data_IF_768508075568
#
_entry.id   IF_768508075568
#
_cell.length_a   1.000
_cell.length_b   1.000
_cell.length_c   1.000
_cell.angle_alpha   90.00
_cell.angle_beta   90.00
_cell.angle_gamma   90.00
#
_symmetry.space_group_name_H-M   'P 1'
#
loop_
_entity.id
_entity.type
_entity.pdbx_description
1 polymer ?
#
# COMPACT_ATOMS: atom_id res chain seq x y z
N UNK A 1 -4.30 -36.73 -2.04
CA UNK A 1 -4.20 -35.40 -2.28
C UNK A 1 -5.70 -34.53 -2.69
N UNK A 2 -6.47 -34.87 -3.44
CA UNK A 2 -7.78 -34.44 -3.67
C UNK A 2 -8.11 -33.91 -2.42
N UNK A 3 -8.61 -34.28 -0.91
CA UNK A 3 -8.66 -33.97 0.30
C UNK A 3 -8.02 -32.69 0.53
N UNK A 4 -6.91 -32.86 0.59
CA UNK A 4 -5.74 -31.75 1.03
C UNK A 4 -6.22 -30.82 -0.20
N UNK A 5 -6.55 -30.86 -1.12
CA UNK A 5 -6.41 -29.20 -1.63
C UNK A 5 -7.87 -28.92 -1.21
N UNK A 6 -9.40 -30.00 -1.46
CA UNK A 6 -10.07 -29.53 -0.51
C UNK A 6 -10.26 -28.26 0.06
N UNK A 7 -9.18 -29.20 1.16
CA UNK A 7 -9.15 -28.25 2.23
C UNK A 7 -8.72 -26.90 2.47
N UNK A 8 -7.60 -26.73 1.36
CA UNK A 8 -6.98 -25.53 1.27
C UNK A 8 -7.54 -24.54 1.17
N UNK A 9 -8.77 -24.94 0.07
CA UNK A 9 -9.71 -23.88 -1.03
C UNK A 9 -10.83 -24.09 0.45
N UNK A 10 -10.95 -24.41 1.07
CA UNK A 10 -12.08 -23.79 2.06
C UNK A 10 -11.72 -23.22 3.55
N UNK A 11 -10.27 -23.36 3.54
CA UNK A 11 -9.66 -22.77 4.48
C UNK A 11 -9.52 -21.20 4.32
N UNK A 12 -8.89 -21.36 3.00
CA UNK A 12 -8.86 -19.70 1.96
C UNK A 12 -10.37 -19.53 1.82
N UNK A 13 -11.52 -20.19 1.73
CA UNK A 13 -12.74 -19.49 1.76
C UNK A 13 -13.14 -18.81 3.09
N UNK A 14 -12.51 -19.50 3.65
CA UNK A 14 -13.39 -18.71 5.43
C UNK A 14 -12.04 -17.96 6.12
N UNK A 15 -10.81 -18.01 5.36
CA UNK A 15 -10.40 -17.35 6.10
C UNK A 15 -10.60 -15.35 5.45
N UNK A 16 -10.81 -15.54 3.99
CA UNK A 16 -11.17 -14.41 2.99
C UNK A 16 -12.48 -13.46 3.82
N UNK A 17 -13.61 -14.56 3.94
CA UNK A 17 -14.52 -14.05 4.94
C UNK A 17 -14.15 -13.44 6.22
N UNK A 18 -13.48 -14.02 7.01
CA UNK A 18 -13.07 -13.51 8.49
C UNK A 18 -12.42 -11.84 8.14
N UNK A 19 -11.12 -12.42 6.85
CA UNK A 19 -10.86 -10.94 7.04
C UNK A 19 -11.30 -10.19 6.39
N UNK A 20 -12.65 -10.08 5.63
CA UNK A 20 -13.44 -9.11 4.69
C UNK A 20 -14.12 -9.02 6.18
N UNK A 21 -14.44 -9.32 7.13
CA UNK A 21 -15.61 -8.95 8.62
C UNK A 21 -14.42 -8.12 9.53
N UNK A 22 -13.18 -8.45 9.49
CA UNK A 22 -11.94 -7.35 10.14
C UNK A 22 -11.79 -5.79 9.47
N UNK A 23 -11.57 -6.45 8.18
CA UNK A 23 -11.42 -4.96 7.65
C UNK A 23 -12.33 -4.46 7.44
N UNK A 24 -14.10 -4.98 7.61
CA UNK A 24 -15.03 -3.57 7.30
C UNK A 24 -15.29 -3.60 9.09
N UNK A 25 -15.09 -4.39 9.98
CA UNK A 25 -14.86 -3.25 11.17
C UNK A 25 -14.23 -2.14 11.73
N UNK A 26 -12.82 -2.65 10.84
CA UNK A 26 -12.09 -1.57 10.89
C UNK A 26 -12.35 -0.26 10.71
N UNK A 27 -12.89 -0.25 9.03
CA UNK A 27 -13.40 0.97 7.91
C UNK A 27 -14.51 1.34 8.51
N UNK A 28 -15.14 1.01 9.25
CA UNK A 28 -16.43 2.05 9.95
C UNK A 28 -16.12 2.71 11.20
N UNK A 29 -15.18 1.44 12.20
CA UNK A 29 -14.37 2.11 13.65
C UNK A 29 -13.50 3.26 13.07
N UNK A 30 -12.68 3.11 12.18
CA UNK A 30 -11.35 4.28 11.79
C UNK A 30 -11.93 4.72 10.66
N UNK A 31 -12.16 6.21 10.53
CA UNK A 31 -12.56 6.63 8.99
C UNK A 31 -11.50 7.01 8.08
N UNK A 32 -10.40 6.60 7.88
CA UNK A 32 -9.39 6.27 7.33
C UNK A 32 -9.58 5.92 5.60
N UNK A 33 -9.26 6.98 4.74
CA UNK A 33 -9.85 6.67 3.04
C UNK A 33 -9.20 5.30 2.99
N UNK A 34 -8.01 4.60 3.01
CA UNK A 34 -7.00 3.56 2.95
C UNK A 34 -7.86 2.28 3.24
N UNK A 35 -8.58 2.38 4.61
CA UNK A 35 -9.78 1.44 4.96
C UNK A 35 -11.01 0.96 4.19
N UNK A 36 -11.40 1.82 3.71
CA UNK A 36 -12.61 1.81 2.99
C UNK A 36 -12.21 1.13 1.20
N UNK A 37 -10.71 1.51 0.88
CA UNK A 37 -10.25 1.47 -0.38
C UNK A 37 -9.90 -0.40 0.04
N UNK A 38 -9.20 -0.83 1.17
CA UNK A 38 -9.47 -2.12 0.94
C UNK A 38 -10.13 -2.67 1.64
N UNK A 39 -11.75 -2.38 2.17
CA UNK A 39 -12.82 -2.69 2.09
C UNK A 39 -13.24 -2.76 0.63
N UNK A 40 -13.39 -2.26 -0.12
CA UNK A 40 -14.07 -2.35 -1.78
C UNK A 40 -13.34 -3.61 -2.04
N UNK A 41 -11.76 -3.50 -1.72
CA UNK A 41 -11.37 -4.36 -2.75
C UNK A 41 -11.51 -6.08 -2.19
N UNK A 42 -11.51 -5.78 -0.48
CA UNK A 42 -12.02 -6.92 0.00
C UNK A 42 -13.18 -7.76 -0.48
N UNK A 43 -14.25 -6.61 -1.06
CA UNK A 43 -15.85 -6.90 -1.04
C UNK A 43 -16.06 -7.55 -2.47
N UNK A 44 -14.62 -7.26 -3.40
CA UNK A 44 -14.67 -7.74 -4.54
C UNK A 44 -13.91 -8.83 -5.01
N UNK A 45 -12.70 -9.34 -4.10
CA UNK A 45 -11.89 -10.25 -3.87
C UNK A 45 -12.59 -11.57 -3.48
N UNK A 46 -13.91 -11.40 -2.57
CA UNK A 46 -14.55 -12.37 -1.84
C UNK A 46 -15.44 -13.19 -2.76
N UNK A 47 -16.06 -12.49 -3.63
CA UNK A 47 -17.23 -13.44 -4.53
C UNK A 47 -16.32 -14.01 -5.51
N UNK A 48 -15.27 -13.56 -6.03
CA UNK A 48 -14.01 -14.40 -6.79
C UNK A 48 -13.36 -15.76 -5.73
N UNK A 49 -13.02 -15.43 -4.50
CA UNK A 49 -12.64 -16.05 -4.32
C UNK A 49 -13.30 -17.89 -3.89
N UNK A 50 -14.75 -17.23 -3.69
CA UNK A 50 -15.92 -18.35 -3.72
C UNK A 50 -16.08 -19.07 -4.66
N UNK A 51 -15.93 -18.02 -6.07
CA UNK A 51 -16.55 -18.74 -7.43
C UNK A 51 -14.98 -19.14 -7.69
N UNK A 52 -13.97 -19.31 -7.44
CA UNK A 52 -12.94 -20.23 -7.42
C UNK A 52 -12.96 -21.85 -6.70
N UNK A 53 -13.84 -21.44 -5.24
CA UNK A 53 -14.07 -23.11 -4.85
C UNK A 53 -14.94 -23.96 -5.34
N UNK A 54 -15.99 -22.95 -5.81
CA UNK A 54 -16.81 -23.69 -6.23
C UNK A 54 -16.71 -23.82 -7.98
N UNK A 55 -15.66 -23.79 -8.74
CA UNK A 55 -15.32 -23.87 -9.91
C UNK A 55 -14.39 -25.52 -9.60
N UNK A 56 -13.50 -25.24 -8.24
CA UNK A 56 -12.72 -26.53 -7.94
C UNK A 56 -13.64 -27.61 -8.01
N UNK A 57 -14.98 -27.29 -7.37
CA UNK A 57 -15.80 -28.37 -6.74
C UNK A 57 -16.69 -29.04 -8.00
N UNK A 58 -16.83 -28.00 -9.38
CA UNK A 58 -16.75 -28.72 -10.70
C UNK A 58 -18.44 -28.30 -10.03
N UNK A 59 -18.76 -27.26 -10.04
CA UNK A 59 -20.00 -27.03 -9.95
C UNK A 59 -20.10 -25.50 -10.75
N UNK A 60 -19.20 -25.20 -11.51
CA UNK A 60 -19.21 -24.48 -11.79
C UNK A 60 -17.95 -24.22 -13.11
N UNK A 61 -18.32 -23.72 -14.53
CA UNK A 61 -17.09 -23.82 -15.70
C UNK A 61 -16.18 -22.83 -15.10
N UNK A 62 -15.09 -23.80 -15.52
CA UNK A 62 -13.49 -22.59 -15.40
C UNK A 62 -13.14 -21.47 -15.62
N UNK A 63 -13.77 -21.03 -17.23
CA UNK A 63 -14.00 -19.52 -17.86
C UNK A 63 -14.39 -18.67 -16.94
N UNK A 64 -15.53 -19.14 -15.85
CA UNK A 64 -16.23 -17.85 -15.03
C UNK A 64 -15.19 -17.65 -13.84
N UNK A 65 -13.99 -18.57 -13.59
CA UNK A 65 -13.25 -18.53 -12.00
C UNK A 65 -12.01 -17.40 -12.90
N UNK A 66 -11.48 -17.55 -14.41
CA UNK A 66 -10.72 -16.99 -14.98
C UNK A 66 -11.66 -15.90 -14.80
N UNK A 67 -12.76 -15.52 -15.50
CA UNK A 67 -13.05 -14.63 -15.47
C UNK A 67 -13.07 -13.32 -14.32
N UNK A 68 -13.27 -14.04 -13.41
CA UNK A 68 -14.10 -13.05 -11.80
C UNK A 68 -12.41 -13.04 -11.39
N UNK A 69 -11.48 -13.33 -11.57
CA UNK A 69 -10.14 -13.55 -11.01
C UNK A 69 -9.54 -12.20 -11.85
N UNK A 70 -9.71 -12.10 -13.38
CA UNK A 70 -9.25 -11.31 -14.84
C UNK A 70 -9.82 -9.88 -13.90
N UNK A 71 -11.25 -9.89 -13.62
CA UNK A 71 -12.22 -8.72 -13.19
C UNK A 71 -11.53 -8.07 -11.72
N UNK A 72 -11.25 -8.77 -10.52
CA UNK A 72 -10.77 -8.30 -9.43
C UNK A 72 -9.79 -7.80 -9.50
N UNK A 73 -8.35 -8.64 -10.54
CA UNK A 73 -6.93 -8.02 -10.93
C UNK A 73 -6.94 -6.66 -11.34
N UNK A 74 -8.20 -6.38 -12.38
CA UNK A 74 -7.94 -5.11 -13.31
C UNK A 74 -8.34 -4.06 -12.07
N UNK A 75 -9.33 -3.86 -11.15
CA UNK A 75 -10.30 -3.64 -10.58
C UNK A 75 -8.83 -3.11 -9.42
N UNK A 76 -7.88 -4.28 -8.75
CA UNK A 76 -7.04 -4.10 -8.01
C UNK A 76 -5.76 -3.12 -8.43
N UNK A 77 -5.41 -3.59 -9.85
CA UNK A 77 -4.27 -2.69 -10.81
C UNK A 77 -4.66 -1.49 -10.54
N UNK A 78 -5.59 -0.86 -10.81
CA UNK A 78 -6.14 0.60 -10.95
C UNK A 78 -6.49 1.14 -9.56
N UNK A 79 -7.09 0.59 -8.36
CA UNK A 79 -6.60 0.64 -7.26
C UNK A 79 -5.28 1.09 -6.51
N UNK A 80 -4.68 -0.03 -6.48
CA UNK A 80 -2.89 0.08 -6.08
C UNK A 80 -2.36 1.53 -7.05
N UNK A 81 -2.67 1.19 -8.03
CA UNK A 81 -2.28 3.08 -9.12
C UNK A 81 -2.72 3.97 -8.64
N UNK A 82 -3.99 4.26 -8.06
CA UNK A 82 -4.59 5.58 -7.23
C UNK A 82 -4.01 5.78 -5.96
N UNK A 83 -3.78 4.36 -5.17
CA UNK A 83 -3.50 4.75 -3.71
C UNK A 83 -2.33 4.82 -3.40
N UNK A 84 -1.17 4.49 -4.52
CA UNK A 84 0.37 4.84 -4.26
C UNK A 84 0.51 6.48 -4.95
N UNK A 85 -0.62 7.07 -5.95
CA UNK A 85 -0.39 8.14 -6.25
C UNK A 85 -0.66 8.78 -5.33
N UNK A 86 -2.35 8.52 -4.41
CA UNK A 86 -2.44 9.84 -3.46
C UNK A 86 -1.81 9.45 -2.24
N UNK A 87 -0.64 8.36 -2.08
CA UNK A 87 0.70 8.38 -0.61
C UNK A 87 1.50 9.34 -1.62
N UNK A 88 2.13 9.37 -2.74
CA UNK A 88 2.89 9.97 -3.68
C UNK A 88 2.70 11.85 -3.12
N UNK A 89 1.74 12.12 -3.67
CA UNK A 89 1.11 13.12 -3.00
C UNK A 89 0.95 13.78 -2.00
N UNK A 90 1.12 13.35 -0.70
CA UNK A 90 1.38 13.96 0.75
C UNK A 90 2.63 13.64 0.87
N UNK A 91 3.61 12.70 0.08
CA UNK A 91 4.94 12.97 0.59
C UNK A 91 5.83 14.28 -0.60
N UNK A 92 4.93 14.46 -1.38
CA UNK A 92 5.78 15.55 -2.28
C UNK A 92 5.32 16.85 -2.13
N UNK A 93 6.09 18.01 -1.75
CA UNK A 93 6.20 19.38 -1.71
C UNK A 93 5.25 20.01 -2.85
N UNK A 94 5.79 19.76 -4.00
CA UNK A 94 5.43 20.29 -5.22
C UNK A 94 4.66 19.81 -5.72
N UNK A 95 3.47 18.95 -5.01
CA UNK A 95 2.52 17.74 -5.96
C UNK A 95 3.11 16.53 -7.31
N UNK A 96 1.68 15.92 -7.93
CA UNK A 96 2.28 14.84 -8.94
C UNK A 96 2.76 16.38 -9.92
N UNK A 97 3.38 15.54 -10.47
CA UNK A 97 4.18 16.15 -12.29
C UNK A 97 3.32 14.86 -13.15
N UNK A 98 2.57 15.39 -13.64
CA UNK A 98 1.88 14.02 -14.39
C UNK A 98 2.84 13.52 -15.87
N UNK A 99 3.55 14.77 -16.30
CA UNK A 99 4.57 14.98 -17.49
C UNK A 99 6.11 14.33 -16.84
N UNK A 100 6.36 13.91 -15.93
CA UNK A 100 7.36 13.08 -15.34
C UNK A 100 7.64 11.86 -15.98
N UNK A 101 8.14 11.11 -16.63
CA UNK A 101 8.96 10.28 -17.45
C UNK A 101 8.44 8.90 -16.96
N UNK A 102 8.77 8.52 -15.48
CA UNK A 102 8.76 7.81 -14.71
C UNK A 102 6.98 7.21 -14.97
N UNK A 103 6.28 8.59 -14.25
CA UNK A 103 4.68 8.32 -14.55
C UNK A 103 4.36 7.89 -15.60
N UNK A 104 4.79 8.45 -16.67
CA UNK A 104 4.15 8.18 -18.23
C UNK A 104 4.38 6.43 -18.26
N UNK A 105 5.60 6.38 -18.08
CA UNK A 105 6.27 4.61 -17.95
C UNK A 105 4.93 3.99 -17.02
N UNK A 106 4.60 4.48 -16.01
CA UNK A 106 3.86 3.81 -15.21
C UNK A 106 2.19 4.01 -15.92
N UNK A 107 2.02 5.04 -16.22
CA UNK A 107 0.56 4.89 -17.15
C UNK A 107 0.19 3.86 -18.62
N UNK A 108 1.43 4.13 -19.06
CA UNK A 108 1.42 3.00 -20.66
C UNK A 108 1.18 1.56 -19.50
N UNK A 109 2.29 1.52 -19.36
CA UNK A 109 2.30 -0.03 -18.51
C UNK A 109 0.52 -0.24 -17.92
N UNK A 110 0.10 0.66 -16.98
CA UNK A 110 -1.25 -0.17 -16.57
C UNK A 110 -2.21 -0.31 -17.59
N UNK A 111 -2.31 1.11 -18.85
CA UNK A 111 -2.90 0.85 -20.04
C UNK A 111 -2.80 -0.44 -20.76
N UNK A 112 -1.30 -1.08 -20.81
CA UNK A 112 -0.82 -2.13 -21.23
C UNK A 112 -1.62 -3.38 -20.48
N UNK A 113 -1.63 -3.50 -19.06
CA UNK A 113 -2.23 -3.88 -18.68
C UNK A 113 -3.64 -4.52 -18.60
N UNK A 114 -4.40 -3.06 -18.41
CA UNK A 114 -5.67 -3.42 -19.21
C UNK A 114 -6.34 -3.87 -20.15
N UNK A 115 -5.45 -3.26 -20.76
CA UNK A 115 -5.67 -3.94 -22.46
C UNK A 115 -5.47 -5.90 -22.66
N UNK A 116 -4.79 -6.09 -21.92
CA UNK A 116 -4.29 -7.50 -22.22
C UNK A 116 -5.47 -8.09 -21.30
N UNK A 117 -6.08 -7.74 -19.76
CA UNK A 117 -7.02 -8.39 -19.28
C UNK A 117 -8.19 -8.35 -20.16
N UNK A 118 -8.81 -7.20 -20.83
CA UNK A 118 -10.03 -7.11 -21.95
C UNK A 118 -9.63 -8.14 -23.03
N UNK A 119 -8.76 -7.92 -23.15
CA UNK A 119 -8.33 -9.34 -24.56
C UNK A 119 -8.66 -10.51 -24.02
N UNK A 120 -7.71 -10.59 -22.95
CA UNK A 120 -8.33 -12.48 -22.37
C UNK A 120 -10.07 -12.68 -21.94
N UNK A 121 -10.67 -11.35 -21.34
CA UNK A 121 -12.08 -11.68 -20.87
C UNK A 121 -12.60 -11.95 -22.51
N UNK A 122 -12.25 -10.91 -23.70
CA UNK A 122 -12.77 -11.43 -24.66
C UNK A 122 -12.81 -12.81 -25.03
N UNK A 123 -11.49 -12.54 -25.41
CA UNK A 123 -11.09 -14.54 -26.20
C UNK A 123 -11.81 -15.71 -24.77
N UNK A 124 -11.90 -15.47 -23.32
CA UNK A 124 -12.23 -16.11 -22.59
C UNK A 124 -14.23 -16.61 -23.48
N UNK A 125 -14.67 -15.51 -23.38
CA UNK A 125 -15.55 -15.81 -23.90
C UNK A 125 -16.07 -15.80 -25.22
N UNK A 126 -15.39 -15.77 -26.17
CA UNK A 126 -15.42 -15.72 -27.62
C UNK A 126 -15.23 -17.25 -28.38
N UNK A 127 -13.89 -18.14 -27.57
CA UNK A 127 -13.47 -19.16 -28.18
C UNK A 127 -13.82 -20.63 -27.20
N UNK A 128 -14.32 -19.65 -26.00
CA UNK A 128 -15.10 -21.30 -24.60
C UNK A 128 -13.74 -21.75 -24.22
N UNK A 129 -12.48 -21.31 -23.95
CA UNK A 129 -11.37 -21.41 -23.10
C UNK A 129 -11.60 -21.46 -22.15
N UNK A 130 -11.19 -22.35 -21.26
CA UNK A 130 -11.01 -22.73 -20.14
C UNK A 130 -10.32 -21.95 -18.79
N UNK A 131 -9.11 -21.24 -19.82
CA UNK A 131 -8.27 -20.48 -19.13
C UNK A 131 -7.81 -18.71 -19.71
N UNK A 132 -6.90 -18.08 -19.42
CA UNK A 132 -6.61 -17.52 -20.23
C UNK A 132 -5.53 -17.40 -21.02
N UNK A 133 -5.34 -16.98 -22.09
CA UNK A 133 -3.88 -16.85 -22.81
C UNK A 133 -2.76 -16.76 -22.36
N UNK A 134 -2.18 -17.78 -22.28
CA UNK A 134 -0.49 -17.84 -21.52
C UNK A 134 -0.04 -16.44 -21.85
N UNK A 135 0.59 -16.16 -22.90
CA UNK A 135 0.96 -15.06 -23.06
C UNK A 135 0.63 -13.68 -23.22
N UNK A 136 -0.78 -13.72 -23.21
CA UNK A 136 -1.20 -12.54 -22.69
C UNK A 136 -1.48 -12.10 -21.21
N UNK A 137 -1.48 -12.96 -20.69
CA UNK A 137 -1.18 -13.25 -18.94
C UNK A 137 -0.27 -12.69 -18.66
N UNK A 138 1.04 -13.04 -19.21
CA UNK A 138 2.56 -12.77 -18.54
C UNK A 138 2.61 -11.64 -18.91
N UNK A 139 2.50 -11.24 -20.19
CA UNK A 139 2.45 -10.27 -20.66
C UNK A 139 1.94 -8.82 -19.55
N UNK A 140 0.55 -9.44 -19.37
CA UNK A 140 -0.62 -8.16 -18.63
C UNK A 140 0.53 -8.10 -17.21
N UNK A 141 1.07 -9.70 -16.68
CA UNK A 141 1.32 -9.18 -15.07
C UNK A 141 2.84 -8.52 -15.64
N UNK A 142 3.82 -8.67 -16.71
CA UNK A 142 4.68 -8.16 -16.42
C UNK A 142 4.14 -6.34 -16.49
N UNK A 143 3.49 -5.87 -17.73
CA UNK A 143 2.87 -4.25 -17.39
C UNK A 143 2.84 -4.05 -15.85
N UNK A 144 2.00 -5.12 -15.17
CA UNK A 144 1.54 -4.51 -14.13
C UNK A 144 2.31 -4.13 -12.91
N UNK A 145 3.72 -4.99 -13.01
CA UNK A 145 4.76 -4.81 -12.08
C UNK A 145 5.42 -3.58 -12.90
N UNK A 146 5.47 -3.24 -13.54
CA UNK A 146 6.29 -2.04 -14.57
C UNK A 146 5.39 -0.62 -14.00
N UNK A 147 3.93 -0.88 -14.51
CA UNK A 147 2.93 0.42 -13.32
C UNK A 147 3.08 0.34 -11.98
N UNK A 148 3.40 -0.58 -11.40
CA UNK A 148 3.27 -0.31 -10.04
C UNK A 148 4.75 0.11 -9.79
N UNK A 149 5.67 -0.39 -10.42
CA UNK A 149 7.28 -0.32 -10.02
C UNK A 149 7.68 1.12 -10.05
N UNK A 150 7.16 1.86 -11.43
CA UNK A 150 7.37 2.75 -11.75
C UNK A 150 6.64 3.99 -10.88
N UNK A 151 5.60 3.74 -10.38
CA UNK A 151 4.59 4.57 -9.45
C UNK A 151 5.42 4.36 -8.33
N UNK A 152 5.79 3.72 -7.50
CA UNK A 152 6.64 3.45 -6.04
C UNK A 152 8.29 4.13 -5.96
N UNK A 153 8.44 3.82 -7.37
CA UNK A 153 9.83 4.67 -7.80
C UNK A 153 9.65 6.21 -7.63
N UNK A 154 8.68 6.68 -8.68
CA UNK A 154 8.56 7.97 -8.28
C UNK A 154 7.93 8.19 -7.28
N UNK A 155 6.99 7.89 -6.39
CA UNK A 155 5.96 8.51 -5.16
C UNK A 155 7.13 8.41 -3.76
N UNK A 156 8.30 7.84 -4.00
CA UNK A 156 9.00 7.13 -3.04
C UNK A 156 10.98 8.14 -3.37
N UNK A 157 10.79 8.44 -4.43
CA UNK A 157 12.33 9.42 -4.78
C UNK A 157 12.31 10.65 -4.02
N UNK A 158 11.44 11.14 -3.40
CA UNK A 158 11.57 12.17 -2.46
C UNK A 158 12.23 11.25 -1.21
N UNK A 159 11.53 10.43 -0.46
CA UNK A 159 11.99 9.87 0.63
C UNK A 159 13.71 9.30 0.34
N UNK A 160 13.81 9.43 -0.53
CA UNK A 160 15.81 9.00 -1.23
C UNK A 160 16.59 9.92 -1.33
N UNK A 161 16.03 10.95 -1.99
CA UNK A 161 17.19 12.17 -1.69
C UNK A 161 16.80 13.03 -0.36
N UNK A 162 15.77 13.50 -0.03
CA UNK A 162 15.51 14.54 0.94
C UNK A 162 15.91 13.66 2.35
N UNK A 163 16.75 12.65 2.23
CA UNK A 163 17.21 12.58 3.66
C UNK A 163 18.23 13.91 4.51
N UNK A 164 18.69 14.62 3.87
CA UNK A 164 19.10 15.64 4.16
C UNK A 164 18.17 17.21 4.60
N UNK A 165 17.14 17.03 4.16
CA UNK A 165 16.31 18.21 4.86
C UNK A 165 14.50 17.63 5.06
N UNK A 166 14.81 17.20 6.99
CA UNK A 166 13.84 16.40 7.69
C UNK A 166 13.10 17.05 8.28
N UNK A 167 11.96 17.78 7.77
CA UNK A 167 11.00 18.66 8.68
C UNK A 167 9.90 17.12 9.21
N UNK A 168 10.20 16.48 8.44
CA UNK A 168 8.96 15.58 8.71
C UNK A 168 9.01 14.07 8.93
N UNK A 169 9.81 14.06 10.56
CA UNK A 169 10.40 12.16 11.14
C UNK A 169 9.47 11.93 11.51
N UNK A 170 8.50 11.85 12.00
CA UNK A 170 6.82 11.24 12.38
C UNK A 170 6.11 10.57 10.66
N UNK A 171 6.16 11.07 9.69
CA UNK A 171 5.12 11.26 8.77
C UNK A 171 6.22 9.77 7.82
N UNK A 172 7.59 10.09 8.06
CA UNK A 172 8.72 9.54 6.90
C UNK A 172 8.82 8.06 8.06
N UNK A 173 8.48 7.19 9.33
CA UNK A 173 8.42 6.22 10.24
C UNK A 173 7.66 5.62 9.54
N UNK A 174 6.23 5.83 9.09
CA UNK A 174 5.07 5.16 8.86
C UNK A 174 5.24 4.39 7.37
N UNK A 175 5.66 5.68 6.71
CA UNK A 175 5.80 5.40 5.33
C UNK A 175 7.20 4.38 5.10
N UNK A 176 8.08 4.38 5.91
CA UNK A 176 9.15 3.45 5.22
C UNK A 176 8.56 2.21 6.03
N UNK A 177 7.91 1.71 7.02
CA UNK A 177 6.79 0.39 7.16
C UNK A 177 6.16 -0.13 5.58
N UNK A 178 5.27 0.60 5.17
CA UNK A 178 4.90 0.53 3.88
C UNK A 178 5.49 0.19 3.15
N UNK A 179 6.82 0.66 2.77
CA UNK A 179 7.60 0.33 1.81
C UNK A 179 8.49 -1.22 2.18
N UNK A 180 8.62 -1.40 3.56
CA UNK A 180 9.18 -2.99 3.81
C UNK A 180 7.87 -4.10 3.01
N UNK A 181 7.08 -3.69 4.04
CA UNK A 181 5.74 -4.66 3.42
C UNK A 181 5.71 -4.82 1.88
N UNK A 182 5.47 -3.59 1.54
CA UNK A 182 5.08 -3.52 -0.12
C UNK A 182 6.31 -4.49 -1.04
N UNK A 183 7.69 -4.31 -0.30
CA UNK A 183 8.77 -4.83 -1.17
C UNK A 183 8.47 -6.06 -0.91
N UNK A 184 8.28 -6.30 0.45
CA UNK A 184 8.21 -8.15 1.07
C UNK A 184 7.11 -9.08 -0.10
N UNK A 185 6.08 -8.09 0.07
CA UNK A 185 4.86 -8.68 -0.62
C UNK A 185 5.61 -8.92 -2.73
N UNK A 186 5.69 -7.93 -2.51
CA UNK A 186 6.06 -7.97 -4.41
C UNK A 186 6.84 -8.72 -4.57
N UNK A 187 7.86 -9.42 -3.65
CA UNK A 187 9.21 -10.55 -4.19
C UNK A 187 8.08 -11.89 -3.59
N UNK A 188 7.42 -11.95 -2.86
CA UNK A 188 6.35 -13.29 -2.61
C UNK A 188 5.55 -13.95 -3.73
N UNK A 189 4.54 -12.51 -4.88
CA UNK A 189 3.76 -12.50 -5.42
C UNK A 189 4.46 -13.22 -6.57
N UNK A 190 5.70 -11.85 -6.65
CA UNK A 190 6.66 -12.74 -7.93
C UNK A 190 7.10 -14.16 -8.04
N UNK A 191 7.73 -14.52 -6.73
CA UNK A 191 7.94 -15.56 -6.81
C UNK A 191 6.85 -16.63 -7.25
N UNK A 192 5.63 -16.30 -6.86
CA UNK A 192 4.48 -17.11 -6.72
C UNK A 192 4.45 -17.47 -8.48
N UNK A 193 4.30 -16.35 -9.10
CA UNK A 193 4.30 -16.02 -10.43
C UNK A 193 5.19 -16.82 -11.73
N UNK A 194 6.57 -16.74 -10.83
CA UNK A 194 7.60 -16.88 -11.58
C UNK A 194 7.75 -18.73 -11.63
N UNK A 195 6.94 -19.20 -10.44
CA UNK A 195 6.87 -20.59 -9.57
C UNK A 195 5.75 -21.40 -11.04
N UNK A 196 4.77 -20.23 -11.12
CA UNK A 196 3.49 -20.77 -11.97
C UNK A 196 3.96 -20.99 -13.40
N UNK A 197 4.32 -20.00 -13.85
CA UNK A 197 5.00 -20.14 -15.37
C UNK A 197 5.66 -21.05 -15.51
N UNK A 198 5.86 -21.70 -14.86
CA UNK A 198 7.44 -23.20 -15.04
C UNK A 198 6.00 -24.07 -14.75
N UNK A 199 4.80 -24.32 -14.16
CA UNK A 199 3.90 -25.11 -14.15
C UNK A 199 2.68 -25.42 -15.33
N UNK A 200 2.17 -26.19 -15.22
CA UNK A 200 1.41 -26.71 -16.03
C UNK A 200 -0.09 -26.07 -15.98
N UNK A 201 -0.48 -25.29 -16.90
CA UNK A 201 -1.98 -24.18 -16.77
C UNK A 201 -3.24 -25.07 -16.05
N UNK A 202 -3.08 -26.36 -15.85
CA UNK A 202 -4.21 -26.70 -15.12
C UNK A 202 -4.22 -26.86 -13.70
N UNK A 203 -2.80 -26.04 -13.52
CA UNK A 203 -2.65 -25.52 -11.76
C UNK A 203 -2.77 -24.09 -11.74
N UNK A 204 -3.67 -23.48 -12.67
CA UNK A 204 -4.46 -21.88 -11.97
C UNK A 204 -4.99 -21.58 -11.13
N UNK A 205 -5.97 -22.91 -10.62
CA UNK A 205 -6.70 -23.03 -9.77
C UNK A 205 -6.17 -22.90 -8.31
N UNK A 206 -4.99 -23.64 -8.63
CA UNK A 206 -4.10 -23.55 -7.02
C UNK A 206 -3.45 -22.25 -7.26
N UNK A 207 -2.86 -21.83 -7.86
CA UNK A 207 -2.22 -20.51 -8.29
C UNK A 207 -3.43 -19.35 -7.84
N UNK A 208 -4.55 -19.36 -7.88
CA UNK A 208 -6.17 -18.74 -7.69
C UNK A 208 -6.01 -18.67 -6.07
N UNK A 209 -6.23 -19.61 -5.68
CA UNK A 209 -6.30 -19.84 -3.98
C UNK A 209 -4.99 -19.26 -3.19
N UNK A 210 -3.63 -19.23 -3.37
CA UNK A 210 -2.34 -18.64 -3.07
C UNK A 210 -2.21 -17.26 -3.08
N UNK A 211 -2.98 -16.84 -4.66
CA UNK A 211 -2.90 -14.86 -5.15
C UNK A 211 -4.17 -14.57 -4.10
N UNK A 212 -5.37 -15.47 -3.93
CA UNK A 212 -6.27 -14.55 -2.80
C UNK A 212 -6.28 -14.71 -1.30
N UNK A 213 -5.42 -15.86 -1.12
CA UNK A 213 -5.05 -16.31 0.67
C UNK A 213 -3.71 -15.18 0.89
N UNK A 214 -3.07 -14.77 -0.02
CA UNK A 214 -1.99 -13.68 0.00
C UNK A 214 -2.42 -12.39 0.09
N UNK A 215 -3.60 -12.32 -0.86
CA UNK A 215 -4.37 -10.71 -0.95
C UNK A 215 -4.85 -10.40 0.38
N UNK A 216 -5.53 -11.72 1.10
CA UNK A 216 -6.26 -11.32 1.94
C UNK A 216 -5.19 -10.85 3.25
N UNK A 217 -3.96 -11.90 3.57
CA UNK A 217 -3.05 -11.64 4.59
C UNK A 217 -2.24 -10.19 4.38
N UNK A 218 -2.18 -9.82 2.72
CA UNK A 218 -1.87 -7.97 2.49
C UNK A 218 -2.90 -7.21 3.27
N UNK A 219 -3.93 -7.38 2.69
CA UNK A 219 -5.18 -6.56 2.98
C UNK A 219 -5.28 -6.10 5.03
N UNK A 220 -5.44 -7.17 5.64
CA UNK A 220 -5.14 -7.46 6.77
C UNK A 220 -4.02 -6.82 7.35
N UNK A 221 -3.08 -7.34 7.09
CA UNK A 221 -1.46 -5.93 7.33
C UNK A 221 -1.85 -4.73 7.26
N UNK A 222 -2.18 -4.20 5.96
CA UNK A 222 -2.72 -2.72 5.65
C UNK A 222 -3.90 -1.97 6.72
N UNK A 223 -4.66 -3.47 7.26
CA UNK A 223 -5.52 -2.71 8.21
C UNK A 223 -5.23 -2.66 9.46
N UNK A 224 -4.07 -2.60 10.09
CA UNK A 224 -3.48 -2.46 11.73
C UNK A 224 -2.55 -1.74 11.37
N UNK A 225 -2.00 -0.58 12.71
CA UNK A 225 -1.11 -0.19 12.80
C UNK A 225 0.53 -0.93 12.97
N UNK A 226 1.37 -0.79 12.36
CA UNK A 226 2.58 -0.90 12.24
C UNK A 226 3.10 -1.81 13.26
N UNK A 227 3.39 -2.58 13.94
CA UNK A 227 4.35 -3.06 15.43
C UNK A 227 4.97 -2.03 15.50
N UNK A 228 5.18 -1.69 17.01
CA UNK A 228 6.03 0.15 17.29
C UNK A 228 7.38 -0.82 16.96
N UNK A 229 7.73 -2.05 17.32
CA UNK A 229 8.94 -2.95 17.19
C UNK A 229 10.10 -2.66 15.94
N UNK A 230 9.13 -2.52 15.19
CA UNK A 230 9.19 -2.87 13.78
C UNK A 230 9.66 -1.48 12.90
N UNK A 231 9.19 -0.52 14.35
CA UNK A 231 9.45 1.23 13.30
C UNK A 231 10.10 1.20 14.02
N UNK A 232 10.47 0.86 15.72
CA UNK A 232 11.96 1.10 15.98
C UNK A 232 12.89 0.77 15.25
N UNK A 233 13.09 -0.54 14.97
CA UNK A 233 14.25 -1.17 14.37
C UNK A 233 13.90 -0.55 12.71
N UNK A 234 13.62 -0.34 12.32
CA UNK A 234 13.76 0.64 10.78
C UNK A 234 14.16 2.06 11.15
N UNK A 235 13.55 2.72 12.41
CA UNK A 235 14.43 4.20 12.42
C UNK A 235 15.49 3.79 12.95
N UNK A 236 16.13 2.62 14.02
CA UNK A 236 17.66 2.99 14.12
C UNK A 236 18.27 2.45 13.17
N UNK A 237 17.57 1.89 12.20
CA UNK A 237 18.53 1.20 10.98
C UNK A 237 18.98 2.76 10.03
N UNK A 238 17.91 3.33 9.36
CA UNK A 238 17.92 4.28 8.51
C UNK A 238 17.82 5.70 9.56
N UNK A 239 18.01 6.55 10.49
CA UNK A 239 18.14 7.07 11.01
C UNK A 239 19.14 7.01 12.05
N UNK A 240 20.01 6.24 12.26
CA UNK A 240 21.03 6.00 13.31
C UNK A 240 21.96 7.15 13.34
N UNK A 241 22.58 7.53 12.48
CA UNK A 241 23.32 8.26 11.53
C UNK A 241 22.98 9.98 12.58
N UNK A 242 22.32 10.43 13.65
CA UNK A 242 21.54 11.25 14.25
C UNK A 242 22.17 11.36 15.83
N UNK A 243 21.86 9.71 16.10
CA UNK A 243 22.40 9.85 17.56
C UNK A 243 23.36 9.89 18.26
N UNK A 244 24.11 10.99 17.62
CA UNK A 244 26.02 11.24 17.71
C UNK A 244 26.07 12.86 18.14
N UNK A 245 24.96 13.27 18.14
CA UNK A 245 24.96 14.69 17.95
C UNK A 245 23.75 15.35 19.21
N UNK A 246 24.56 15.40 20.80
CA UNK A 246 23.90 16.30 21.54
C UNK A 246 23.11 15.64 22.28
N UNK A 247 23.35 14.19 22.89
CA UNK A 247 23.34 14.63 24.34
C UNK A 247 24.58 14.38 24.99
N UNK A 248 25.14 16.24 25.29
CA UNK A 248 25.93 16.19 26.10
C UNK A 248 25.31 16.31 27.37
N UNK A 249 25.32 15.11 28.29
CA UNK A 249 25.37 15.73 29.91
C UNK A 249 24.80 16.86 30.38
N UNK A 250 23.72 17.21 30.52
CA UNK A 250 23.17 18.28 31.57
C UNK A 250 22.67 16.83 32.56
N UNK A 251 23.52 17.34 33.34
CA UNK A 251 23.39 16.25 35.02
C UNK A 251 22.03 17.36 35.31
N UNK A 252 21.33 16.75 36.30
CA UNK A 252 20.49 16.61 37.17
C UNK A 252 21.55 17.70 38.75
N UNK A 253 21.25 18.68 38.53
CA UNK A 253 21.18 19.13 39.34
C UNK A 253 20.06 20.81 39.69
N UNK A 254 19.53 20.74 41.04
CA UNK A 254 18.58 21.64 41.35
C UNK A 254 19.24 23.04 41.71
N UNK A 255 19.25 24.04 41.69
CA UNK A 255 18.94 25.01 42.14
C UNK A 255 18.00 26.39 41.72
N UNK A 256 17.14 26.81 42.15
CA UNK A 256 16.56 28.22 42.20
C UNK A 256 17.62 29.39 42.20
N UNK A 257 17.43 30.39 41.36
CA UNK A 257 17.52 31.82 41.62
C UNK A 257 17.59 32.89 40.28
N UNK A 258 16.72 33.36 40.27
CA UNK A 258 16.66 34.91 39.82
C UNK A 258 16.98 35.22 38.32
N UNK A 259 15.84 35.58 37.44
CA UNK A 259 16.24 36.23 36.30
C UNK A 259 17.01 37.74 36.82
N UNK A 260 17.63 37.88 35.62
CA UNK A 260 17.87 39.94 35.26
C UNK A 260 17.15 39.72 34.30
N UNK A 261 15.98 40.54 33.54
CA UNK A 261 15.65 41.31 33.05
C UNK A 261 17.08 42.14 32.28
N UNK A 262 17.26 42.23 31.05
CA UNK A 262 17.68 42.82 30.13
C UNK A 262 18.30 42.30 28.81
N UNK A 263 17.10 42.26 27.78
CA UNK A 263 17.00 41.90 26.28
C UNK A 263 16.11 42.07 25.78
N UNK A 264 15.16 42.87 26.09
CA UNK A 264 14.25 43.51 25.38
C UNK A 264 14.41 44.74 24.00
N UNK A 265 15.16 44.58 23.14
CA UNK A 265 15.81 45.32 22.44
C UNK A 265 16.47 44.17 20.95
N UNK A 266 16.05 43.46 20.41
CA UNK A 266 16.27 43.02 19.26
C UNK A 266 15.05 42.52 17.95
N UNK A 267 13.72 43.15 18.84
CA UNK A 267 12.62 42.35 17.97
C UNK A 267 11.52 43.23 17.21
N UNK A 268 12.16 44.16 16.83
CA UNK A 268 11.28 45.22 15.82
C UNK A 268 11.79 45.10 14.51
N UNK A 269 12.68 44.49 14.03
CA UNK A 269 13.19 44.51 12.78
C UNK A 269 13.36 43.58 11.49
N UNK A 270 12.47 42.64 12.54
CA UNK A 270 12.05 41.44 11.15
C UNK A 270 10.45 41.14 11.47
N UNK A 271 9.67 42.40 10.82
CA UNK A 271 8.36 42.15 11.31
C UNK A 271 8.01 43.16 9.68
N UNK A 272 8.42 43.00 9.23
CA UNK A 272 7.95 43.65 7.50
C UNK A 272 9.25 42.60 6.30
N UNK A 273 8.24 41.40 5.92
CA UNK A 273 7.71 40.92 4.70
C UNK A 273 7.30 39.53 5.37
N UNK A 274 6.09 39.50 3.81
CA UNK A 274 5.07 38.39 3.93
C UNK A 274 4.05 38.50 4.78
N UNK A 275 2.99 39.22 4.27
CA UNK A 275 1.35 39.26 4.22
C UNK A 275 1.30 39.06 2.99
N UNK A 276 0.77 38.04 2.40
CA UNK A 276 -0.45 37.74 1.29
C UNK A 276 -0.34 36.13 1.49
N UNK A 277 -1.30 35.83 1.70
CA UNK A 277 -2.14 34.96 0.96
C UNK A 277 -2.92 33.73 2.22
N UNK A 278 -4.39 34.11 2.26
CA UNK A 278 -4.87 33.61 3.29
C UNK A 278 -5.75 32.29 2.94
N UNK A 279 -5.23 30.98 2.82
CA UNK A 279 -5.73 29.98 3.12
C UNK A 279 -5.24 28.52 4.11
N UNK A 280 -5.15 28.78 5.16
CA UNK A 280 -4.29 27.99 5.96
C UNK A 280 -4.93 27.59 7.72
N UNK A 281 -6.20 28.35 7.60
CA UNK A 281 -6.48 27.63 8.79
C UNK A 281 -7.49 26.12 9.11
N UNK A 282 -7.92 25.52 8.30
CA UNK A 282 -8.24 24.61 8.45
C UNK A 282 -7.39 23.22 8.19
N UNK A 283 -6.41 22.87 7.34
CA UNK A 283 -5.17 22.13 7.70
C UNK A 283 -4.85 22.05 9.40
N UNK A 284 -4.59 23.59 9.51
CA UNK A 284 -3.65 22.91 10.55
C UNK A 284 -4.52 22.70 11.74
N UNK A 285 -5.80 22.79 11.76
CA UNK A 285 -6.42 22.22 12.86
C UNK A 285 -6.76 20.81 12.78
N UNK A 286 -7.00 20.22 11.63
CA UNK A 286 -6.38 18.72 11.34
C UNK A 286 -5.39 17.99 11.72
N UNK A 287 -3.85 18.78 11.54
CA UNK A 287 -2.87 18.22 11.42
C UNK A 287 -2.27 17.61 13.04
N UNK A 288 -2.85 19.00 13.97
CA UNK A 288 -3.47 19.19 15.80
C UNK A 288 -3.84 18.16 16.59
N UNK A 289 -5.09 17.69 15.60
CA UNK A 289 -5.93 16.42 16.53
C UNK A 289 -4.96 15.60 16.09
N UNK A 290 -4.40 15.31 14.65
CA UNK A 290 -3.97 13.64 14.37
C UNK A 290 -2.52 13.77 15.37
N UNK A 291 -1.75 14.70 15.95
CA UNK A 291 -0.89 14.28 16.79
C UNK A 291 -1.48 14.39 18.27
N UNK A 292 -2.64 14.85 18.73
CA UNK A 292 -2.96 14.40 19.72
C UNK A 292 -3.29 13.05 19.90
N UNK A 293 -3.99 12.49 19.22
CA UNK A 293 -4.47 11.51 18.83
C UNK A 293 -3.46 10.22 19.07
N UNK A 294 -2.04 10.19 18.31
CA UNK A 294 -0.86 9.56 18.43
C UNK A 294 -0.44 9.29 20.09
N UNK A 295 -0.47 10.23 20.59
CA UNK A 295 0.45 10.74 21.79
C UNK A 295 -0.51 9.62 23.05
N UNK A 296 -2.06 9.45 22.96
CA UNK A 296 -2.96 8.94 23.70
C UNK A 296 -3.20 7.17 23.24
N UNK A 297 -2.50 6.74 21.93
CA UNK A 297 -2.73 5.06 21.83
C UNK A 297 -1.27 4.63 22.30
N UNK A 298 0.01 5.61 22.66
CA UNK A 298 1.36 4.83 22.87
C UNK A 298 1.20 5.27 24.58
N UNK A 299 0.11 5.40 24.98
CA UNK A 299 0.21 5.57 26.95
C UNK A 299 -0.47 3.93 27.04
#
# INVERSE_FOLDING_TARGET
>A
MVTAVLVLFIVSGAFGFVATLLIATQAFCRHKKILYFLFANSIVTLPASICNIITFAEYMPQHWNSFCYLFVSMFLVVLHFWLSLDIGTQLRIDGIRWSHPIIIIGLVALCGTLICAVIQITVLFIQGDNYPLRSVFITGVVFAVISDGSLFFYSLSPLIHLKSKRIHENQSRTTIWFLCIQFIWYAVYGSLYIWFFCMPWDKFPILLVFDYFLRYIQFVMYTFPPPCCIVQLMSQHFFSGLSTYNYTNDSCNGSTINAPLDSLKAKDSIRQHYSYSSSSSKENAVQFEQTKFYNMQCK
#
